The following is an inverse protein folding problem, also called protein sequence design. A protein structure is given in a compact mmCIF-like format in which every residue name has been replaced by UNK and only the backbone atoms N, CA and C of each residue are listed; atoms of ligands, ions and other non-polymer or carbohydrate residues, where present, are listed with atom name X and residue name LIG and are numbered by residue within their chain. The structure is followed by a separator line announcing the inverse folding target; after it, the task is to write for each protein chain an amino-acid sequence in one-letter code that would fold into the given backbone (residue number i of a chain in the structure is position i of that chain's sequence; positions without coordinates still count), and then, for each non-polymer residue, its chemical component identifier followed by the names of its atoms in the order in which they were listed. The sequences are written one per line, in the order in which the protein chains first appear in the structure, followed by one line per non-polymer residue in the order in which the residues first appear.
data_IF_082276125989
#
_entry.id   IF_082276125989
#
_cell.length_a   1.000
_cell.length_b   1.000
_cell.length_c   1.000
_cell.angle_alpha   90.00
_cell.angle_beta   90.00
_cell.angle_gamma   90.00
#
_symmetry.space_group_name_H-M   'P 1'
#
loop_
_entity.id
_entity.type
_entity.pdbx_description
1 polymer ?
#
# COMPACT_ATOMS: atom_id res chain seq x y z
N UNK A 1 22.76 -3.41 16.59
CA UNK A 1 22.72 -2.93 15.27
C UNK A 1 20.69 -3.31 15.63
N UNK A 2 20.28 -1.82 15.46
CA UNK A 2 18.70 -1.85 15.77
C UNK A 2 18.12 -2.98 14.38
N UNK A 3 17.47 -3.82 14.97
CA UNK A 3 16.42 -4.48 13.81
C UNK A 3 15.06 -3.74 13.61
N UNK A 4 14.72 -3.30 12.34
CA UNK A 4 13.63 -3.27 11.76
C UNK A 4 12.34 -3.78 12.76
N UNK A 5 12.49 -4.65 13.35
CA UNK A 5 10.96 -5.43 14.18
C UNK A 5 11.35 -4.29 15.44
N UNK A 6 12.92 -3.50 15.82
CA UNK A 6 12.57 -2.77 16.94
C UNK A 6 11.66 -1.33 16.96
N UNK A 7 11.26 -1.12 15.90
CA UNK A 7 10.62 0.58 15.80
C UNK A 7 8.71 -0.05 15.73
N UNK A 8 8.65 -0.36 17.37
CA UNK A 8 7.37 -0.99 17.50
C UNK A 8 6.37 0.64 17.87
N UNK A 9 6.69 1.70 17.40
CA UNK A 9 5.66 2.89 16.88
C UNK A 9 5.12 2.60 15.40
N UNK A 10 5.99 1.89 14.49
CA UNK A 10 5.29 1.84 13.17
C UNK A 10 3.76 1.42 12.77
N UNK A 11 3.33 1.37 11.84
CA UNK A 11 1.81 1.25 11.55
C UNK A 11 1.33 -0.53 11.29
N UNK A 12 3.30 -1.10 11.00
CA UNK A 12 3.26 -2.62 10.93
C UNK A 12 3.10 -3.13 12.74
N UNK A 13 3.33 -2.41 13.91
CA UNK A 13 3.55 -2.77 15.26
C UNK A 13 1.91 -2.61 15.43
N UNK A 14 1.21 -1.67 14.78
CA UNK A 14 0.18 -1.05 15.18
C UNK A 14 -0.61 -2.25 14.90
N UNK A 15 -1.08 -2.71 13.59
CA UNK A 15 -1.71 -3.72 12.81
C UNK A 15 -1.37 -4.61 13.75
N UNK A 16 0.18 -5.13 13.55
CA UNK A 16 0.37 -6.36 14.41
C UNK A 16 -0.45 -6.45 15.47
N UNK A 17 0.02 -5.60 16.35
CA UNK A 17 -1.21 -5.52 17.72
C UNK A 17 -2.67 -5.62 17.93
N UNK A 18 -3.35 -5.02 16.62
CA UNK A 18 -5.01 -4.91 16.78
C UNK A 18 -5.01 -6.19 16.19
N UNK A 19 -4.64 -7.12 15.62
CA UNK A 19 -4.82 -8.85 14.98
C UNK A 19 -4.49 -9.24 16.21
N UNK A 20 -3.50 -9.49 16.95
CA UNK A 20 -3.21 -9.75 18.30
C UNK A 20 -4.19 -9.26 19.08
N UNK A 21 -5.03 -8.91 19.29
CA UNK A 21 -5.97 -8.55 19.81
C UNK A 21 -7.38 -9.17 19.70
N UNK A 22 -7.55 -9.41 18.30
CA UNK A 22 -8.44 -9.90 17.71
C UNK A 22 -8.08 -11.79 17.41
N UNK A 23 -7.13 -11.93 17.57
CA UNK A 23 -6.56 -13.05 17.75
C UNK A 23 -7.00 -13.76 19.81
N UNK A 24 -6.80 -12.91 20.88
CA UNK A 24 -7.29 -12.96 22.15
C UNK A 24 -8.24 -13.00 21.96
N UNK A 25 -9.21 -12.27 21.73
CA UNK A 25 -11.03 -12.43 21.52
C UNK A 25 -11.48 -13.88 20.48
N UNK A 26 -10.72 -14.05 20.11
CA UNK A 26 -11.04 -15.58 19.45
C UNK A 26 -10.80 -16.92 20.28
N UNK A 27 -9.88 -16.48 20.71
CA UNK A 27 -9.60 -17.77 22.18
C UNK A 27 -8.39 -18.75 20.85
N UNK A 28 -7.90 -17.88 19.77
CA UNK A 28 -6.90 -18.49 18.95
C UNK A 28 -5.31 -18.41 19.38
N UNK A 29 -5.11 -18.11 20.56
CA UNK A 29 -3.63 -17.54 21.45
C UNK A 29 -3.58 -19.00 22.18
N UNK A 30 -3.05 -19.35 21.80
CA UNK A 30 -2.38 -21.46 22.84
C UNK A 30 -2.02 -21.07 24.30
N UNK A 31 -2.49 -20.81 25.23
CA UNK A 31 -1.80 -20.44 26.68
C UNK A 31 -2.02 -19.36 26.96
N UNK A 32 -3.25 -18.66 26.41
CA UNK A 32 -3.75 -17.24 27.25
C UNK A 32 -4.96 -17.16 26.53
N UNK A 33 -6.02 -17.58 27.50
CA UNK A 33 -7.42 -17.23 27.47
C UNK A 33 -7.23 -14.99 27.02
N UNK A 34 -8.28 -15.13 26.94
CA UNK A 34 -9.20 -13.67 26.27
C UNK A 34 -9.29 -13.27 28.57
N UNK A 35 -9.73 -14.03 28.88
CA UNK A 35 -10.33 -13.98 30.27
C UNK A 35 -8.61 -13.56 31.23
N UNK A 36 -7.65 -14.53 31.21
CA UNK A 36 -6.45 -14.33 31.74
C UNK A 36 -5.77 -13.46 31.36
N UNK A 37 -5.71 -13.12 30.09
CA UNK A 37 -4.90 -11.77 29.53
C UNK A 37 -5.57 -10.29 30.27
N UNK A 38 -6.98 -9.89 30.24
CA UNK A 38 -7.77 -9.07 30.72
C UNK A 38 -7.46 -8.84 32.53
N UNK A 39 -7.52 -10.22 33.08
CA UNK A 39 -6.98 -10.09 34.29
C UNK A 39 -6.04 -9.82 34.60
N UNK A 40 -5.04 -10.53 33.53
CA UNK A 40 -3.28 -9.89 34.04
C UNK A 40 -2.96 -8.80 33.65
N UNK A 41 -3.52 -7.89 32.50
CA UNK A 41 -2.61 -6.68 32.05
C UNK A 41 -3.57 -5.40 32.86
N UNK A 42 -5.05 -6.46 32.79
CA UNK A 42 -6.02 -4.62 33.39
C UNK A 42 -6.58 -4.10 31.90
N UNK A 43 -6.32 -4.60 30.69
CA UNK A 43 -6.84 -3.96 29.42
C UNK A 43 -8.28 -4.86 29.59
N UNK A 44 -9.03 -3.84 28.86
CA UNK A 44 -10.42 -4.56 28.48
C UNK A 44 -10.62 -4.72 26.55
N UNK A 45 -10.64 -5.20 25.77
CA UNK A 45 -10.40 -5.99 24.75
C UNK A 45 -11.90 -5.76 24.04
N UNK A 46 -13.21 -5.93 25.37
CA UNK A 46 -14.43 -6.30 24.82
C UNK A 46 -15.57 -5.38 25.87
N UNK A 47 -16.52 -4.82 24.63
CA UNK A 47 -17.65 -4.00 25.55
C UNK A 47 -18.62 -5.19 25.38
N UNK A 48 -20.24 -4.30 25.81
CA UNK A 48 -21.33 -5.40 25.66
C UNK A 48 -21.99 -5.37 23.96
N UNK A 49 -21.31 -4.86 23.27
CA UNK A 49 -21.53 -4.78 21.42
C UNK A 49 -20.67 -5.48 20.87
N UNK A 50 -19.27 -5.75 21.65
CA UNK A 50 -18.57 -6.91 20.90
C UNK A 50 -17.03 -6.31 21.17
N UNK A 51 -15.81 -6.49 20.29
CA UNK A 51 -14.68 -5.91 20.61
C UNK A 51 -15.06 -4.44 20.29
N UNK A 52 -13.98 -3.78 21.36
CA UNK A 52 -14.21 -2.27 21.39
C UNK A 52 -13.24 -1.55 19.97
N UNK A 53 -14.02 -0.48 19.97
CA UNK A 53 -13.64 0.17 18.88
C UNK A 53 -12.46 1.08 19.01
N UNK A 54 -11.74 1.48 20.13
CA UNK A 54 -10.93 2.36 20.82
C UNK A 54 -10.22 0.84 21.53
N UNK A 55 -9.20 0.39 20.51
CA UNK A 55 -8.41 -0.54 21.54
C UNK A 55 -7.12 0.33 22.38
N UNK A 56 -6.27 -0.52 23.37
CA UNK A 56 -5.17 -0.20 24.03
C UNK A 56 -4.05 0.18 23.11
N UNK A 57 -3.78 1.22 22.76
CA UNK A 57 -2.26 1.14 21.81
C UNK A 57 -1.23 0.91 22.38
N UNK A 58 -0.25 0.65 21.40
CA UNK A 58 1.02 -0.29 21.53
C UNK A 58 1.66 0.43 22.56
N UNK A 59 2.00 1.79 23.20
CA UNK A 59 2.61 2.03 23.90
C UNK A 59 1.88 1.53 25.72
N UNK A 60 0.74 1.83 25.78
CA UNK A 60 0.05 1.03 27.01
C UNK A 60 0.01 -0.41 26.75
N UNK A 61 -0.06 -0.91 25.95
CA UNK A 61 0.24 -2.49 25.79
C UNK A 61 1.61 -2.99 26.41
N UNK A 62 2.27 -2.36 26.09
CA UNK A 62 4.16 -2.71 26.32
C UNK A 62 4.35 -2.63 27.71
N UNK A 63 3.65 -1.38 28.04
CA UNK A 63 3.58 -0.90 29.70
C UNK A 63 3.06 -2.18 30.56
N UNK A 64 1.69 -2.71 29.86
CA UNK A 64 1.17 -4.05 30.59
C UNK A 64 2.08 -5.24 31.21
N UNK A 65 2.44 -5.22 29.81
CA UNK A 65 3.12 -6.82 29.28
C UNK A 65 4.33 -6.68 30.05
N UNK A 66 5.46 -5.96 30.50
CA UNK A 66 6.86 -5.61 31.37
C UNK A 66 6.08 -6.03 32.93
N UNK A 67 4.58 -5.96 33.08
CA UNK A 67 4.08 -6.38 34.42
C UNK A 67 3.54 -7.64 34.59
N UNK A 68 4.30 -8.21 33.61
CA UNK A 68 3.45 -9.89 34.00
C UNK A 68 4.23 -10.86 33.67
N UNK A 69 3.94 -12.10 34.04
CA UNK A 69 4.74 -13.26 34.61
C UNK A 69 5.79 -13.17 32.95
N UNK A 70 7.16 -13.88 33.62
CA UNK A 70 8.32 -14.12 32.34
C UNK A 70 7.50 -15.54 31.29
N UNK A 71 6.11 -16.13 31.84
CA UNK A 71 5.38 -17.46 31.24
C UNK A 71 4.86 -16.70 30.36
N UNK A 72 3.94 -15.37 30.79
CA UNK A 72 2.76 -15.08 29.98
C UNK A 72 3.63 -14.02 29.33
N UNK A 73 5.01 -13.09 29.38
CA UNK A 73 5.34 -12.80 28.69
C UNK A 73 5.92 -13.00 27.23
N UNK A 74 6.31 -14.07 27.43
CA UNK A 74 6.87 -15.10 26.43
C UNK A 74 6.13 -15.45 25.09
N UNK A 75 4.53 -15.82 25.99
CA UNK A 75 3.38 -16.47 25.16
C UNK A 75 2.55 -14.93 24.26
N UNK A 76 2.82 -14.26 24.99
CA UNK A 76 2.53 -12.71 24.49
C UNK A 76 3.07 -12.25 23.04
N UNK A 77 5.00 -12.16 23.60
CA UNK A 77 5.49 -11.35 22.81
C UNK A 77 6.02 -12.37 21.68
N UNK A 78 6.49 -13.51 21.76
CA UNK A 78 6.08 -14.37 20.48
C UNK A 78 5.33 -14.67 19.44
N UNK A 79 4.00 -14.36 20.16
CA UNK A 79 3.02 -14.49 19.24
C UNK A 79 2.86 -12.92 18.29
N UNK A 80 3.18 -11.80 19.28
CA UNK A 80 3.25 -10.59 18.51
C UNK A 80 4.21 -10.10 17.55
N UNK A 81 5.65 -11.05 17.87
CA UNK A 81 6.45 -10.94 16.84
C UNK A 81 6.25 -11.47 15.59
N UNK A 82 5.73 -12.84 15.92
CA UNK A 82 5.38 -13.63 14.56
C UNK A 82 4.34 -13.07 13.83
N UNK A 83 3.68 -12.15 14.13
CA UNK A 83 2.57 -10.98 13.60
C UNK A 83 3.22 -9.72 12.63
N UNK A 84 4.12 -9.03 13.78
CA UNK A 84 4.76 -8.29 13.01
C UNK A 84 5.90 -8.53 11.91
N UNK A 85 6.67 -9.68 11.86
CA UNK A 85 7.14 -10.17 11.55
C UNK A 85 6.97 -10.75 10.08
N UNK A 86 5.82 -11.11 9.99
CA UNK A 86 4.28 -11.51 8.66
C UNK A 86 4.08 -10.42 8.14
N UNK A 87 3.39 -9.07 9.14
CA UNK A 87 3.65 -8.15 8.03
C UNK A 87 4.60 -6.79 7.73
N UNK A 88 5.51 -6.98 8.32
CA UNK A 88 7.36 -6.54 7.85
C UNK A 88 7.32 -6.98 6.60
N UNK A 89 7.40 -8.46 6.68
CA UNK A 89 7.62 -9.14 5.29
C UNK A 89 6.38 -9.36 4.10
N UNK A 90 5.19 -9.19 4.52
CA UNK A 90 4.23 -8.50 3.30
C UNK A 90 4.41 -7.81 2.94
N UNK A 91 5.02 -6.58 3.82
CA UNK A 91 5.52 -4.99 3.08
C UNK A 91 6.38 -4.85 2.07
N UNK A 92 7.38 -5.79 3.11
CA UNK A 92 8.89 -5.61 1.83
C UNK A 92 8.30 -6.47 0.45
N UNK A 93 7.73 -7.94 0.75
CA UNK A 93 6.74 -8.13 -0.73
C UNK A 93 6.09 -7.05 -1.41
N UNK A 94 5.36 -6.71 -1.19
CA UNK A 94 4.48 -5.47 -2.04
C UNK A 94 5.18 -3.82 -2.16
N UNK A 95 6.17 -3.94 -1.65
CA UNK A 95 7.35 -2.59 -1.31
C UNK A 95 6.89 -1.72 -1.01
N UNK A 96 5.81 -1.69 -0.14
CA UNK A 96 5.41 -0.75 0.72
C UNK A 96 5.98 -0.99 2.34
N UNK A 97 6.85 -1.23 2.79
CA UNK A 97 7.64 -0.91 4.03
C UNK A 97 8.60 -0.03 4.34
N UNK A 98 7.85 0.27 5.57
CA UNK A 98 7.82 1.83 6.39
C UNK A 98 9.23 1.90 7.79
N UNK A 99 10.53 2.35 7.57
CA UNK A 99 11.12 2.36 8.74
C UNK A 99 11.11 4.17 9.10
N UNK A 100 10.49 4.62 8.44
CA UNK A 100 10.57 6.38 9.13
C UNK A 100 11.42 6.99 8.06
N UNK A 101 12.27 8.15 8.08
CA UNK A 101 13.05 8.71 7.77
C UNK A 101 14.58 8.32 6.84
N UNK A 102 14.35 7.91 5.81
CA UNK A 102 15.23 7.22 5.26
C UNK A 102 16.27 7.36 4.66
N UNK A 103 17.58 7.15 4.43
CA UNK A 103 18.39 8.07 3.59
C UNK A 103 18.87 6.87 2.42
N UNK A 104 18.13 7.29 0.93
CA UNK A 104 18.13 6.57 -0.20
C UNK A 104 19.72 6.25 -0.38
N UNK A 105 19.58 5.32 -0.26
CA UNK A 105 21.63 4.97 -1.12
C UNK A 105 21.44 3.90 -2.54
N UNK A 106 21.87 4.45 -3.63
CA UNK A 106 22.21 4.19 -5.06
C UNK A 106 23.69 4.32 -5.56
N UNK A 107 24.21 3.79 -6.52
CA UNK A 107 24.96 3.75 -7.29
C UNK A 107 25.23 5.25 -7.55
N UNK A 108 23.86 5.95 -8.26
CA UNK A 108 23.81 7.13 -8.71
C UNK A 108 22.01 7.41 -8.60
N UNK A 109 22.37 9.22 -8.28
CA UNK A 109 20.89 9.77 -7.83
C UNK A 109 21.24 11.38 -9.10
N UNK A 110 20.79 11.35 -10.04
CA UNK A 110 20.72 12.61 -10.78
C UNK A 110 19.26 13.36 -11.00
N UNK A 111 19.35 14.12 -10.61
CA UNK A 111 17.80 15.03 -11.59
C UNK A 111 18.31 15.19 -12.91
N UNK A 112 16.75 14.83 -13.37
CA UNK A 112 16.08 14.82 -14.73
C UNK A 112 15.22 16.19 -14.61
N UNK A 113 14.38 16.37 -13.99
CA UNK A 113 13.72 17.41 -13.92
C UNK A 113 13.26 18.00 -12.97
N UNK A 114 12.91 19.11 -12.43
CA UNK A 114 12.00 20.05 -11.59
C UNK A 114 10.90 20.97 -12.11
N UNK A 115 10.12 20.52 -11.16
CA UNK A 115 8.71 21.85 -11.36
C UNK A 115 8.16 21.89 -10.29
N UNK A 116 7.65 23.47 -10.26
CA UNK A 116 7.17 24.14 -8.82
C UNK A 116 5.82 23.95 -8.99
N UNK A 117 5.11 23.29 -7.88
CA UNK A 117 4.12 22.33 -7.99
C UNK A 117 2.81 23.51 -6.86
N UNK A 118 3.81 23.85 -6.16
CA UNK A 118 3.09 24.89 -5.56
C UNK A 118 4.04 26.34 -5.13
N UNK A 119 3.34 27.82 -5.02
CA UNK A 119 3.91 28.70 -4.34
C UNK A 119 3.24 29.32 -3.26
N UNK A 120 4.13 29.40 -2.07
CA UNK A 120 3.10 30.25 -0.97
C UNK A 120 3.31 31.60 -0.97
N UNK A 121 2.04 32.35 -0.89
CA UNK A 121 1.37 33.12 -1.36
C UNK A 121 2.21 34.71 -0.53
N UNK A 122 2.20 34.43 0.78
CA UNK A 122 3.20 35.41 1.63
C UNK A 122 4.57 35.24 1.30
N UNK A 123 5.22 34.08 1.25
CA UNK A 123 6.72 34.26 1.75
C UNK A 123 7.05 33.70 0.18
N UNK A 124 6.59 33.64 -0.68
CA UNK A 124 7.25 33.28 -2.29
C UNK A 124 7.64 31.65 -1.67
N UNK A 125 7.61 31.05 -0.88
CA UNK A 125 8.39 29.44 -1.05
C UNK A 125 7.57 28.58 -1.49
N UNK A 126 8.48 27.88 -2.28
CA UNK A 126 7.77 26.90 -3.47
C UNK A 126 7.72 25.49 -2.40
N UNK A 127 7.04 24.83 -3.44
CA UNK A 127 6.99 23.14 -3.33
C UNK A 127 7.21 23.02 -5.07
N UNK A 128 8.61 22.00 -4.75
CA UNK A 128 8.33 21.77 -6.34
C UNK A 128 8.30 19.82 -6.47
N UNK A 129 8.15 19.54 -7.40
CA UNK A 129 7.87 17.93 -7.75
C UNK A 129 9.78 18.06 -8.45
N UNK A 130 10.39 16.90 -7.86
CA UNK A 130 11.99 16.73 -8.77
C UNK A 130 12.04 15.08 -9.25
N UNK A 131 12.30 14.68 -10.13
CA UNK A 131 12.42 13.46 -10.92
C UNK A 131 14.06 13.20 -10.69
N UNK A 132 13.72 12.19 -10.37
CA UNK A 132 15.27 11.45 -10.18
C UNK A 132 15.94 10.79 -10.80
N UNK A 133 16.68 10.19 -11.88
CA UNK A 133 17.32 8.66 -12.45
C UNK A 133 17.81 8.19 -10.73
N UNK A 134 17.55 7.44 -10.93
CA UNK A 134 17.95 6.06 -9.53
C UNK A 134 18.88 5.52 -10.52
N UNK A 135 19.94 4.76 -10.24
CA UNK A 135 20.87 3.76 -10.63
C UNK A 135 20.86 3.09 -9.53
N UNK A 136 20.70 1.71 -9.60
CA UNK A 136 20.90 0.37 -8.61
C UNK A 136 21.48 -0.32 -9.10
N UNK A 137 23.01 -0.91 -9.00
CA UNK A 137 23.44 -2.21 -9.34
C UNK A 137 22.57 -3.30 -8.80
N UNK A 138 22.43 -4.15 -9.85
CA UNK A 138 22.38 -5.91 -9.79
C UNK A 138 22.91 -6.67 -9.28
N UNK A 139 22.01 -7.56 -8.09
CA UNK A 139 23.24 -8.32 -7.52
C UNK A 139 22.38 -9.51 -7.39
N UNK A 140 22.53 -10.49 -8.49
CA UNK A 140 21.96 -11.81 -8.46
C UNK A 140 22.25 -12.62 -7.37
N UNK A 141 21.57 -13.29 -7.25
CA UNK A 141 21.99 -14.38 -6.52
C UNK A 141 23.10 -15.50 -7.33
N UNK A 142 24.19 -15.73 -6.55
CA UNK A 142 24.79 -16.99 -7.45
C UNK A 142 24.25 -18.27 -7.09
N UNK A 143 24.50 -19.12 -8.80
CA UNK A 143 24.19 -20.46 -8.25
C UNK A 143 24.89 -21.09 -6.75
N UNK A 144 25.86 -20.98 -6.43
CA UNK A 144 26.29 -21.69 -5.25
C UNK A 144 25.48 -21.20 -3.87
N UNK A 145 25.04 -19.74 -4.16
CA UNK A 145 23.95 -19.50 -2.78
C UNK A 145 22.73 -20.22 -3.03
N UNK A 146 22.25 -20.28 -4.40
CA UNK A 146 20.80 -21.22 -4.74
C UNK A 146 20.95 -22.79 -4.07
N UNK A 147 22.15 -23.03 -4.30
CA UNK A 147 22.26 -24.28 -4.43
C UNK A 147 22.55 -24.82 -2.63
N UNK A 148 22.88 -24.34 -1.76
CA UNK A 148 23.31 -23.95 -0.22
C UNK A 148 21.72 -24.02 0.31
N UNK A 149 20.52 -23.33 -0.24
CA UNK A 149 19.59 -23.72 -0.15
C UNK A 149 18.86 -25.68 -0.11
N UNK A 150 19.18 -25.89 -0.65
CA UNK A 150 19.29 -27.32 -0.72
C UNK A 150 19.81 -28.24 0.72
N UNK A 151 20.21 -27.44 1.22
CA UNK A 151 20.33 -28.31 3.08
C UNK A 151 18.99 -28.31 3.59
N UNK A 152 18.13 -27.58 3.56
CA UNK A 152 16.98 -27.79 3.63
C UNK A 152 16.25 -28.85 2.98
N UNK A 153 16.17 -30.15 3.70
CA UNK A 153 15.53 -31.30 3.08
C UNK A 153 14.11 -31.14 2.20
N UNK A 154 13.13 -30.18 2.46
CA UNK A 154 12.49 -29.63 1.81
C UNK A 154 12.23 -28.89 0.53
N UNK A 155 13.58 -28.33 0.21
CA UNK A 155 13.96 -27.64 -0.79
C UNK A 155 13.97 -28.16 -1.84
N UNK A 156 13.53 -27.68 -2.99
CA UNK A 156 13.19 -28.66 -4.46
C UNK A 156 13.92 -27.71 -5.42
N UNK A 157 14.17 -28.27 -6.42
CA UNK A 157 14.88 -27.21 -7.90
C UNK A 157 13.43 -27.54 -8.72
N UNK A 158 13.39 -26.15 -9.24
CA UNK A 158 12.17 -26.13 -10.10
C UNK A 158 12.37 -25.57 -11.49
N UNK A 159 12.13 -25.86 -12.54
CA UNK A 159 11.87 -25.31 -13.98
C UNK A 159 10.42 -24.78 -13.75
N UNK A 160 10.84 -23.85 -14.56
CA UNK A 160 9.37 -23.08 -15.25
C UNK A 160 9.36 -23.52 -16.63
N UNK A 161 8.43 -24.78 -17.39
CA UNK A 161 8.02 -25.12 -18.17
C UNK A 161 7.60 -24.24 -19.68
N UNK A 162 7.21 -23.17 -19.13
CA UNK A 162 7.13 -22.11 -20.22
C UNK A 162 8.38 -21.23 -20.42
N UNK A 163 8.50 -20.60 -19.39
CA UNK A 163 9.24 -19.90 -19.71
C UNK A 163 11.05 -20.50 -19.44
N UNK A 164 11.40 -21.81 -19.91
CA UNK A 164 12.88 -22.35 -19.21
C UNK A 164 13.28 -21.92 -17.83
N UNK A 165 12.45 -21.34 -16.96
CA UNK A 165 13.63 -20.15 -15.72
C UNK A 165 13.58 -21.31 -14.83
N UNK A 166 14.75 -20.86 -14.19
CA UNK A 166 14.67 -22.10 -12.89
C UNK A 166 14.48 -21.34 -11.59
N UNK A 167 14.11 -22.10 -10.67
CA UNK A 167 13.73 -21.56 -9.42
C UNK A 167 14.15 -22.68 -8.24
N UNK A 168 14.73 -22.24 -6.93
CA UNK A 168 14.49 -22.86 -5.77
C UNK A 168 13.62 -22.68 -5.09
N UNK A 169 12.23 -24.17 -4.54
CA UNK A 169 11.23 -23.97 -3.63
C UNK A 169 11.95 -24.07 -2.46
N UNK A 170 11.41 -23.43 -1.59
CA UNK A 170 11.58 -23.54 -0.18
C UNK A 170 10.40 -23.24 0.58
N UNK A 171 10.40 -24.27 2.05
CA UNK A 171 9.38 -23.67 2.81
C UNK A 171 9.28 -22.10 3.35
N UNK A 172 8.32 -21.21 3.83
CA UNK A 172 8.37 -20.23 4.46
C UNK A 172 7.36 -20.05 5.50
N UNK A 173 7.11 -19.38 6.09
CA UNK A 173 6.29 -18.61 6.68
C UNK A 173 5.01 -18.81 6.50
N UNK A 174 4.12 -19.23 7.14
CA UNK A 174 2.50 -19.46 6.77
C UNK A 174 1.73 -17.95 6.95
N UNK A 175 1.00 -17.88 6.37
CA UNK A 175 0.57 -16.65 6.12
C UNK A 175 -1.10 -16.75 7.15
N UNK A 176 -1.27 -15.95 7.95
CA UNK A 176 -2.77 -16.12 8.63
C UNK A 176 -3.50 -15.30 8.05
N UNK A 177 -4.79 -15.44 7.62
CA UNK A 177 -5.54 -14.83 6.88
C UNK A 177 -6.79 -13.64 8.16
N UNK A 178 -7.18 -13.29 7.65
CA UNK A 178 -8.14 -12.21 8.21
C UNK A 178 -9.42 -13.14 8.94
N UNK A 179 -9.62 -14.34 8.28
CA UNK A 179 -10.74 -15.68 8.72
C UNK A 179 -9.91 -15.79 10.14
N UNK A 180 -8.55 -15.99 9.65
CA UNK A 180 -7.67 -16.51 11.01
C UNK A 180 -7.22 -17.76 10.28
N UNK A 181 -7.94 -18.56 9.13
CA UNK A 181 -7.18 -19.57 8.75
C UNK A 181 -5.51 -19.66 8.38
N UNK A 182 -5.31 -20.97 8.40
CA UNK A 182 -3.67 -20.75 8.23
C UNK A 182 -3.15 -20.79 6.71
N UNK A 183 -2.91 -20.47 5.87
CA UNK A 183 -2.32 -20.15 4.84
C UNK A 183 -1.10 -20.74 4.49
N UNK A 184 -0.39 -22.03 4.36
CA UNK A 184 0.86 -22.62 4.20
C UNK A 184 1.46 -22.24 2.30
N UNK A 185 2.18 -21.54 2.48
CA UNK A 185 3.20 -21.07 1.25
C UNK A 185 4.68 -21.72 1.52
N UNK A 186 5.04 -21.92 0.14
CA UNK A 186 6.71 -21.52 -0.42
C UNK A 186 7.20 -20.66 -1.19
N UNK A 187 8.15 -20.28 -1.11
CA UNK A 187 9.44 -19.34 -1.59
C UNK A 187 9.66 -19.72 -2.84
N UNK A 188 9.48 -19.15 -3.88
CA UNK A 188 10.55 -19.88 -5.44
C UNK A 188 11.20 -18.59 -5.31
N UNK A 189 12.75 -18.37 -4.97
CA UNK A 189 13.75 -18.12 -4.71
C UNK A 189 14.25 -18.08 -6.53
N UNK A 190 14.74 -16.76 -7.16
CA UNK A 190 15.50 -16.89 -8.57
C UNK A 190 16.74 -15.91 -8.11
N UNK A 191 17.27 -15.54 -9.28
CA UNK A 191 18.09 -14.97 -9.31
C UNK A 191 18.49 -13.50 -8.56
N UNK A 192 17.15 -13.28 -9.26
CA UNK A 192 16.80 -11.44 -9.23
C UNK A 192 15.94 -11.48 -7.83
N UNK A 193 15.23 -12.16 -7.92
CA UNK A 193 13.62 -11.91 -6.68
C UNK A 193 13.58 -13.31 -6.21
N UNK A 194 12.17 -13.33 -5.35
CA UNK A 194 11.80 -14.54 -4.27
C UNK A 194 9.84 -13.91 -4.77
N UNK A 195 9.40 -15.34 -4.97
CA UNK A 195 8.01 -14.49 -4.71
C UNK A 195 7.55 -15.83 -3.84
N UNK A 196 6.54 -15.49 -2.68
CA UNK A 196 5.55 -16.37 -1.90
C UNK A 196 4.51 -16.83 -2.44
N UNK A 197 4.23 -18.24 -2.40
CA UNK A 197 3.05 -18.64 -3.26
C UNK A 197 2.63 -19.42 -2.07
N UNK A 198 1.01 -19.64 -2.50
CA UNK A 198 0.45 -20.20 -1.52
C UNK A 198 0.27 -21.79 -2.30
N UNK A 199 0.90 -23.00 -1.28
CA UNK A 199 1.02 -24.16 -1.48
C UNK A 199 -0.19 -24.76 -2.45
N UNK A 200 -1.57 -24.18 -2.15
CA UNK A 200 -2.32 -24.97 -2.82
C UNK A 200 -2.76 -24.21 -4.51
N UNK A 201 -1.77 -22.69 -4.73
CA UNK A 201 -2.04 -22.83 -5.79
C UNK A 201 -0.51 -23.24 -6.40
N UNK A 202 0.23 -24.22 -6.04
CA UNK A 202 1.39 -24.31 -6.82
C UNK A 202 1.28 -25.30 -8.08
N UNK A 203 0.32 -26.13 -7.59
CA UNK A 203 -0.28 -27.48 -8.45
C UNK A 203 -1.00 -26.70 -10.24
N UNK A 204 -1.32 -25.17 -10.04
CA UNK A 204 -1.55 -24.98 -11.27
C UNK A 204 -0.52 -23.51 -11.91
N UNK A 205 0.32 -24.12 -11.23
CA UNK A 205 1.73 -23.13 -12.08
C UNK A 205 2.35 -23.67 -12.93
N UNK A 206 3.34 -23.05 -13.76
CA UNK A 206 4.11 -24.00 -15.03
C UNK A 206 5.86 -24.43 -13.70
N UNK A 207 5.27 -24.28 -12.85
CA UNK A 207 6.97 -24.57 -11.82
C UNK A 207 6.50 -26.28 -11.66
N UNK A 208 7.36 -27.02 -12.06
CA UNK A 208 7.67 -28.66 -11.85
C UNK A 208 9.25 -29.05 -11.27
N UNK A 209 9.43 -29.79 -10.69
CA UNK A 209 10.50 -30.74 -10.17
C UNK A 209 11.37 -30.61 -11.21
N UNK A 210 13.13 -30.26 -11.12
CA UNK A 210 13.99 -30.58 -12.17
C UNK A 210 15.07 -31.23 -11.82
N UNK A 211 16.12 -31.46 -12.65
CA UNK A 211 17.48 -32.18 -12.12
C UNK A 211 18.43 -31.32 -12.11
N UNK A 212 19.16 -31.74 -10.96
CA UNK A 212 20.48 -30.52 -10.68
C UNK A 212 21.25 -30.31 -11.93
N UNK A 213 21.37 -30.87 -13.38
CA UNK A 213 22.10 -30.24 -14.48
C UNK A 213 20.92 -29.24 -15.17
N UNK A 214 19.61 -29.47 -15.26
CA UNK A 214 18.56 -28.56 -16.43
C UNK A 214 18.66 -27.11 -15.05
N UNK A 215 18.32 -27.35 -14.31
CA UNK A 215 18.90 -26.19 -13.00
C UNK A 215 19.44 -25.64 -13.15
N UNK A 216 20.96 -25.82 -13.37
CA UNK A 216 22.45 -25.24 -13.52
C UNK A 216 22.19 -24.46 -14.33
N UNK A 217 21.76 -25.17 -15.25
CA UNK A 217 21.94 -24.13 -17.12
C UNK A 217 20.84 -23.31 -17.29
N UNK A 218 19.85 -23.44 -16.69
CA UNK A 218 19.01 -22.14 -16.71
C UNK A 218 18.87 -20.96 -15.44
N UNK A 219 19.54 -21.77 -14.21
CA UNK A 219 19.94 -20.72 -13.46
C UNK A 219 21.14 -19.82 -14.20
N UNK A 220 22.21 -20.52 -14.54
CA UNK A 220 23.76 -19.45 -15.12
C UNK A 220 22.74 -19.03 -16.21
N UNK A 221 22.01 -19.32 -17.36
CA UNK A 221 22.10 -18.54 -18.39
C UNK A 221 21.24 -17.34 -17.79
N UNK A 222 20.18 -17.22 -17.00
CA UNK A 222 19.16 -16.17 -16.36
C UNK A 222 20.14 -14.93 -15.75
N UNK A 223 21.28 -15.80 -15.06
CA UNK A 223 22.63 -14.93 -14.05
C UNK A 223 23.40 -14.04 -15.25
N UNK A 224 23.65 -14.61 -16.65
CA UNK A 224 24.52 -13.89 -17.11
C UNK A 224 23.46 -12.64 -18.12
N UNK A 225 22.65 -12.93 -17.97
CA UNK A 225 21.15 -11.94 -18.65
C UNK A 225 20.86 -10.93 -17.97
N UNK A 226 21.52 -10.46 -16.67
CA UNK A 226 21.10 -9.70 -15.85
C UNK A 226 22.00 -8.50 -16.33
N UNK A 227 21.90 -7.23 -16.13
CA UNK A 227 22.43 -6.12 -16.60
C UNK A 227 23.10 -5.72 -15.29
N UNK A 228 24.07 -5.27 -15.40
CA UNK A 228 25.04 -4.65 -14.30
C UNK A 228 24.16 -3.29 -13.38
N UNK A 229 23.67 -2.74 -13.74
CA UNK A 229 22.62 -1.85 -13.43
C UNK A 229 20.97 -1.48 -13.79
N UNK A 230 20.69 -1.44 -13.40
CA UNK A 230 19.20 -0.86 -13.50
C UNK A 230 19.17 0.31 -12.89
N UNK A 231 18.82 1.50 -14.36
CA UNK A 231 18.16 2.70 -14.51
C UNK A 231 16.45 2.84 -13.76
N UNK A 232 16.08 3.71 -12.85
CA UNK A 232 14.55 3.84 -12.59
C UNK A 232 13.95 5.07 -11.87
N UNK A 233 12.99 5.45 -12.56
CA UNK A 233 12.25 7.30 -11.90
C UNK A 233 12.19 7.22 -10.76
N UNK A 234 12.58 8.17 -10.13
CA UNK A 234 11.97 8.59 -8.81
C UNK A 234 11.31 9.93 -8.98
N UNK A 235 10.18 10.31 -8.27
CA UNK A 235 9.83 11.50 -8.29
C UNK A 235 9.26 11.73 -6.46
N UNK A 236 9.88 12.70 -5.85
CA UNK A 236 9.79 13.39 -4.53
C UNK A 236 9.58 15.18 -4.68
N UNK A 237 8.79 15.09 -3.81
CA UNK A 237 8.02 16.37 -3.91
C UNK A 237 8.98 17.14 -2.46
N UNK A 238 9.80 18.05 -2.93
CA UNK A 238 10.28 18.71 -2.32
C UNK A 238 10.24 20.37 -1.37
N UNK A 239 10.79 20.55 -0.70
CA UNK A 239 10.69 22.03 -0.47
C UNK A 239 9.24 22.64 0.98
N UNK A 240 8.47 23.62 0.53
CA UNK A 240 7.62 23.51 2.12
C UNK A 240 6.42 22.71 1.78
N UNK A 241 6.68 21.67 2.37
CA UNK A 241 4.99 20.56 2.46
C UNK A 241 3.80 20.54 3.02
N UNK A 242 3.92 21.31 4.20
CA UNK A 242 2.58 21.66 4.61
C UNK A 242 1.51 21.95 3.98
N UNK A 243 1.47 23.30 2.66
CA UNK A 243 0.82 23.54 2.28
C UNK A 243 0.26 22.61 1.49
N UNK A 244 0.88 21.81 0.82
CA UNK A 244 0.30 20.38 -0.21
C UNK A 244 -0.35 19.44 0.45
N UNK A 245 0.18 19.53 2.18
CA UNK A 245 0.23 17.99 2.83
C UNK A 245 -1.29 16.97 2.61
N UNK A 246 -1.86 17.73 2.52
CA UNK A 246 -3.50 17.15 2.15
C UNK A 246 -3.63 16.48 1.14
N UNK A 247 -2.96 17.02 -0.66
CA UNK A 247 -3.02 16.50 -1.82
C UNK A 247 -2.39 15.54 -1.58
N UNK A 248 -0.75 15.38 -0.97
CA UNK A 248 -0.15 14.23 -1.18
C UNK A 248 -0.74 12.97 -0.64
N UNK A 249 0.04 11.38 -1.13
CA UNK A 249 -0.06 10.38 -0.92
C UNK A 249 -0.56 9.89 0.45
N UNK A 250 -1.52 9.66 1.33
CA UNK A 250 -1.86 9.60 2.34
C UNK A 250 -1.08 8.05 2.97
N UNK A 251 -1.46 6.86 2.12
CA UNK A 251 -0.96 5.78 2.24
C UNK A 251 0.23 5.63 2.72
N UNK A 252 1.69 6.80 1.92
CA UNK A 252 2.93 6.65 2.22
C UNK A 252 3.48 8.17 3.02
N UNK A 253 3.91 8.09 4.13
CA UNK A 253 3.96 9.24 4.99
C UNK A 253 5.85 9.24 5.25
N UNK A 254 6.09 8.97 4.07
CA UNK A 254 7.94 8.74 4.18
C UNK A 254 8.38 9.85 3.55
N UNK A 255 9.46 10.52 4.48
CA UNK A 255 10.17 11.87 3.77
C UNK A 255 11.55 11.29 3.73
N UNK A 256 11.61 10.74 2.36
CA UNK A 256 13.38 10.24 1.93
C UNK A 256 14.35 11.56 1.85
N UNK A 257 15.86 11.22 2.42
CA UNK A 257 17.28 12.11 2.22
C UNK A 257 17.82 11.32 0.86
N UNK A 258 18.05 12.26 0.28
CA UNK A 258 19.30 11.78 -1.06
C UNK A 258 20.13 12.65 -1.14
N UNK A 259 21.19 12.14 -1.35
CA UNK A 259 22.09 12.64 -2.07
C UNK A 259 22.68 12.75 -3.52
N UNK A 260 22.71 13.62 -4.35
CA UNK A 260 22.81 13.49 -5.49
C UNK A 260 24.23 12.87 -6.44
N UNK A 261 24.51 12.96 -7.23
CA UNK A 261 25.97 12.72 -7.91
C UNK A 261 26.91 14.15 -7.65
N UNK A 262 26.47 15.19 -7.87
CA UNK A 262 27.08 16.37 -7.77
C UNK A 262 26.91 16.70 -6.50
N UNK A 263 26.53 16.11 -5.42
CA UNK A 263 26.33 16.43 -3.92
C UNK A 263 25.56 17.24 -3.64
N UNK A 264 23.53 17.74 -4.09
CA UNK A 264 22.88 18.40 -3.83
C UNK A 264 21.97 17.03 -3.07
N UNK A 265 21.80 17.94 -1.86
CA UNK A 265 21.55 16.74 -0.71
C UNK A 265 19.63 17.65 -1.10
N UNK A 266 18.73 16.79 -1.20
CA UNK A 266 17.32 16.72 -1.25
C UNK A 266 16.93 15.53 -0.45
N UNK A 267 15.13 16.32 0.50
CA UNK A 267 14.83 16.03 1.17
C UNK A 267 13.49 15.84 0.79
N UNK A 268 12.65 15.14 0.87
CA UNK A 268 11.39 15.34 0.32
C UNK A 268 10.18 13.89 0.71
N UNK A 269 8.90 14.23 0.19
CA UNK A 269 8.00 12.91 0.02
C UNK A 269 8.19 12.15 -1.47
N UNK A 270 8.26 10.88 -1.46
CA UNK A 270 8.47 9.99 -2.64
C UNK A 270 6.63 9.98 -2.92
N UNK A 271 5.99 10.18 -4.62
CA UNK A 271 5.02 10.01 -4.96
C UNK A 271 5.29 9.11 -6.37
N UNK A 272 3.89 8.27 -6.31
CA UNK A 272 4.13 7.59 -7.56
C UNK A 272 4.54 8.30 -8.59
N UNK A 273 4.49 7.87 -9.85
CA UNK A 273 4.10 8.72 -11.65
C UNK A 273 3.25 9.00 -11.99
N UNK A 274 2.09 8.34 -11.51
CA UNK A 274 0.48 9.17 -11.29
C UNK A 274 0.45 10.13 -10.58
N UNK A 275 0.23 9.83 -9.52
CA UNK A 275 0.45 11.56 -8.54
C UNK A 275 1.19 12.45 -8.88
N UNK A 276 2.66 12.20 -9.73
CA UNK A 276 3.46 13.16 -10.34
C UNK A 276 3.08 14.01 -11.68
N UNK A 277 2.16 13.10 -12.60
CA UNK A 277 1.76 13.60 -13.59
C UNK A 277 0.81 14.23 -13.34
N UNK A 278 -0.33 14.12 -12.36
CA UNK A 278 -1.55 15.17 -11.83
C UNK A 278 -0.93 16.36 -11.36
N UNK A 279 -0.20 16.13 -10.24
CA UNK A 279 0.03 17.65 -9.39
C UNK A 279 1.15 18.46 -10.72
N UNK A 280 2.24 18.31 -11.94
CA UNK A 280 2.67 18.87 -12.48
C UNK A 280 1.07 19.43 -13.62
N UNK A 281 -0.10 18.74 -13.72
CA UNK A 281 -1.33 18.97 -14.88
C UNK A 281 -0.77 18.52 -15.92
N UNK A 282 0.33 17.80 -16.20
CA UNK A 282 0.51 16.97 -17.44
C UNK A 282 -0.21 15.50 -17.21
N UNK A 283 -1.16 15.65 -16.18
CA UNK A 283 -2.18 14.37 -15.91
C UNK A 283 -3.58 14.43 -15.79
N UNK A 284 -4.19 16.00 -15.83
CA UNK A 284 -5.42 16.54 -16.05
C UNK A 284 -6.15 15.90 -16.83
N UNK A 285 -6.51 15.19 -16.88
CA UNK A 285 -7.40 14.71 -18.25
C UNK A 285 -8.82 15.74 -18.55
N UNK A 286 -8.21 16.74 -19.41
CA UNK A 286 -9.38 17.82 -19.83
C UNK A 286 -10.37 16.47 -20.51
N UNK A 287 -11.12 15.95 -19.30
CA UNK A 287 -12.58 15.36 -19.85
C UNK A 287 -13.73 16.40 -20.67
N UNK A 288 -14.26 16.37 -21.09
CA UNK A 288 -14.99 17.11 -21.50
C UNK A 288 -16.13 16.50 -20.83
N UNK A 289 -17.23 17.69 -20.52
CA UNK A 289 -18.21 17.22 -19.61
C UNK A 289 -18.55 15.60 -19.63
N UNK A 290 -18.97 15.81 -21.26
CA UNK A 290 -19.41 14.73 -21.95
C UNK A 290 -19.00 13.56 -21.89
N UNK A 291 -17.39 13.60 -21.94
CA UNK A 291 -16.72 12.14 -21.93
C UNK A 291 -16.47 11.68 -20.10
N UNK A 292 -16.91 12.51 -19.23
CA UNK A 292 -16.57 12.79 -17.95
C UNK A 292 -17.74 11.83 -17.36
N UNK A 293 -19.09 12.61 -17.83
CA UNK A 293 -20.66 11.57 -17.84
C UNK A 293 -20.29 10.19 -18.84
N UNK A 294 -20.09 10.06 -19.30
CA UNK A 294 -19.48 8.85 -20.37
C UNK A 294 -18.80 7.36 -19.64
N UNK A 295 -17.66 8.59 -19.07
CA UNK A 295 -16.76 7.24 -18.00
C UNK A 295 -17.81 6.98 -16.99
N UNK A 296 -18.20 7.86 -15.94
CA UNK A 296 -19.02 7.82 -14.92
C UNK A 296 -20.16 6.75 -15.43
N UNK A 297 -20.80 6.73 -16.34
CA UNK A 297 -21.77 6.12 -16.57
C UNK A 297 -21.59 4.57 -16.76
N UNK A 298 -20.21 4.39 -17.54
CA UNK A 298 -19.44 3.27 -17.61
C UNK A 298 -19.24 2.32 -16.54
N UNK A 299 -18.97 3.34 -15.34
CA UNK A 299 -18.49 2.77 -13.67
C UNK A 299 -17.39 2.06 -13.68
N UNK A 300 -16.55 2.22 -14.40
CA UNK A 300 -14.54 2.01 -14.35
C UNK A 300 -14.26 3.03 -13.69
N UNK A 301 -14.73 4.23 -13.85
CA UNK A 301 -13.81 5.60 -13.80
C UNK A 301 -14.49 6.30 -12.02
N UNK A 302 -13.67 6.96 -11.39
CA UNK A 302 -14.22 7.24 -10.00
C UNK A 302 -13.45 9.23 -10.54
N UNK A 303 -14.05 10.30 -10.79
CA UNK A 303 -13.66 11.40 -10.63
C UNK A 303 -13.61 12.22 -8.79
N UNK A 304 -12.03 12.34 -8.53
CA UNK A 304 -12.03 13.40 -7.39
C UNK A 304 -11.67 14.98 -7.95
N UNK A 305 -13.01 15.86 -7.26
CA UNK A 305 -12.86 17.30 -7.97
C UNK A 305 -11.58 18.02 -6.72
N UNK A 306 -12.06 19.29 -6.94
CA UNK A 306 -11.01 19.75 -5.78
C UNK A 306 -12.58 20.16 -4.79
N UNK A 307 -11.74 20.90 -3.79
CA UNK A 307 -12.42 20.80 -2.26
C UNK A 307 -13.18 19.45 -1.98
N UNK A 308 -12.34 18.07 -1.97
CA UNK A 308 -12.54 16.74 -1.66
C UNK A 308 -13.77 16.62 -2.40
N UNK A 309 -14.53 16.91 -2.94
CA UNK A 309 -15.46 16.41 -3.85
C UNK A 309 -15.40 14.99 -5.06
N UNK A 310 -16.48 14.07 -5.14
CA UNK A 310 -16.13 12.73 -5.78
C UNK A 310 -16.86 12.23 -6.34
N UNK A 311 -16.97 12.15 -7.78
CA UNK A 311 -18.30 11.54 -8.53
C UNK A 311 -17.79 10.00 -8.55
N UNK A 312 -18.70 9.15 -8.55
CA UNK A 312 -18.65 7.98 -9.19
C UNK A 312 -20.25 7.49 -9.49
N UNK A 313 -19.67 6.31 -9.92
CA UNK A 313 -21.41 5.52 -10.00
C UNK A 313 -21.79 4.69 -8.73
N UNK A 314 -22.75 5.12 -8.33
CA UNK A 314 -23.31 4.07 -7.14
C UNK A 314 -24.39 3.44 -8.07
N UNK A 315 -24.74 2.17 -7.55
CA UNK A 315 -25.99 1.64 -7.55
C UNK A 315 -26.75 1.36 -6.46
N UNK A 316 -28.32 1.41 -6.35
CA UNK A 316 -29.05 2.64 -5.68
C UNK A 316 -30.32 1.91 -5.45
N UNK A 317 -31.25 1.29 -5.06
CA UNK A 317 -32.43 0.22 -5.82
C UNK A 317 -32.19 -0.28 -6.88
N UNK A 318 -31.19 -0.82 -7.26
CA UNK A 318 -30.82 -1.63 -8.77
C UNK A 318 -31.01 -0.55 -9.99
N UNK A 319 -30.70 0.71 -9.85
CA UNK A 319 -30.77 1.73 -10.50
C UNK A 319 -29.07 2.26 -10.35
N UNK A 320 -28.24 2.23 -11.33
CA UNK A 320 -27.16 2.87 -11.70
C UNK A 320 -27.00 4.40 -11.60
N UNK A 321 -26.27 5.13 -11.13
CA UNK A 321 -26.60 6.62 -10.72
C UNK A 321 -25.16 7.42 -10.56
N UNK A 322 -25.31 8.23 -11.06
CA UNK A 322 -23.87 9.07 -10.86
C UNK A 322 -24.21 10.24 -9.46
N UNK A 323 -23.51 9.41 -8.34
CA UNK A 323 -23.26 10.21 -6.87
C UNK A 323 -22.13 11.13 -6.77
N UNK A 324 -22.52 12.56 -6.27
CA UNK A 324 -21.27 13.23 -5.84
C UNK A 324 -21.30 12.96 -4.18
N UNK A 325 -20.27 12.75 -3.81
CA UNK A 325 -19.71 12.70 -2.28
C UNK A 325 -18.73 13.91 -1.85
N UNK A 326 -18.68 14.11 -0.73
CA UNK A 326 -17.77 14.82 0.25
C UNK A 326 -18.08 15.71 0.05
N UNK A 327 -19.45 16.55 -0.19
CA UNK A 327 -19.92 18.17 0.06
C UNK A 327 -20.26 18.35 1.16
N UNK A 328 -19.93 19.26 1.47
CA UNK A 328 -20.57 20.08 2.94
C UNK A 328 -21.44 20.77 2.79
N UNK A 329 -22.47 20.95 4.08
CA UNK A 329 -23.87 21.41 4.45
C UNK A 329 -23.90 22.76 3.38
N UNK A 330 -23.00 23.62 3.65
CA UNK A 330 -22.85 25.23 2.88
C UNK A 330 -23.31 24.99 0.86
N UNK A 331 -22.72 24.01 0.90
CA UNK A 331 -22.80 23.60 -0.89
C UNK A 331 -24.04 23.17 -1.12
N UNK A 332 -25.10 22.24 -0.08
CA UNK A 332 -26.30 22.02 -0.47
C UNK A 332 -27.37 22.92 -1.54
N UNK A 333 -27.42 23.66 -0.76
CA UNK A 333 -28.27 24.87 -2.01
C UNK A 333 -27.88 25.24 -3.49
N UNK A 334 -26.37 25.43 -3.14
CA UNK A 334 -25.53 25.37 -4.49
C UNK A 334 -25.65 24.21 -5.48
N UNK A 335 -25.37 22.89 -4.83
CA UNK A 335 -25.84 21.77 -6.05
C UNK A 335 -27.38 21.39 -6.22
N UNK A 336 -28.48 21.91 -5.53
CA UNK A 336 -29.56 22.01 -6.13
C UNK A 336 -29.83 22.89 -7.27
N UNK A 337 -29.22 24.12 -7.24
CA UNK A 337 -29.21 24.90 -8.32
C UNK A 337 -28.84 24.59 -9.37
N UNK A 338 -27.96 23.73 -9.61
CA UNK A 338 -27.04 23.49 -10.33
C UNK A 338 -27.73 21.92 -11.12
N UNK A 339 -28.60 21.62 -10.20
CA UNK A 339 -29.61 20.68 -11.18
C UNK A 339 -28.83 19.72 -10.75
N UNK A 340 -28.17 19.00 -9.59
CA UNK A 340 -28.17 17.99 -8.91
C UNK A 340 -29.38 17.33 -8.28
N UNK A 341 -30.42 16.46 -8.05
CA UNK A 341 -31.16 16.44 -6.99
C UNK A 341 -30.72 15.58 -6.02
N UNK A 342 -31.05 15.31 -4.74
CA UNK A 342 -30.94 14.75 -3.63
C UNK A 342 -32.16 14.16 -3.03
N UNK A 343 -31.67 12.65 -2.60
CA UNK A 343 -32.54 11.78 -1.89
C UNK A 343 -31.81 11.31 -0.52
N UNK A 344 -32.96 11.21 0.69
CA UNK A 344 -32.62 10.88 1.66
C UNK A 344 -32.55 8.77 1.50
N UNK A 345 -31.57 8.31 1.87
CA UNK A 345 -31.32 6.81 1.30
C UNK A 345 -30.91 6.41 2.70
N UNK A 346 -31.16 5.37 3.69
CA UNK A 346 -30.63 4.89 4.88
C UNK A 346 -30.34 6.22 5.52
N UNK A 347 -31.33 7.11 6.02
CA UNK A 347 -31.18 8.13 6.84
C UNK A 347 -29.84 9.16 6.58
N UNK A 348 -29.20 8.86 4.93
CA UNK A 348 -28.45 10.05 4.66
C UNK A 348 -28.68 10.74 3.62
N UNK A 349 -28.56 12.09 3.41
CA UNK A 349 -29.20 12.92 2.63
C UNK A 349 -27.91 12.57 1.67
N UNK A 350 -27.90 12.44 0.26
CA UNK A 350 -27.10 11.61 -0.97
C UNK A 350 -27.47 12.87 -2.16
N UNK A 351 -26.88 13.30 -2.90
CA UNK A 351 -26.71 13.94 -4.17
C UNK A 351 -26.12 13.45 -5.33
N UNK A 352 -27.28 13.26 -6.74
CA UNK A 352 -26.86 12.90 -7.44
C UNK A 352 -27.17 13.93 -9.20
N UNK A 353 -26.32 13.23 -10.04
CA UNK A 353 -26.30 13.84 -11.13
C UNK A 353 -27.72 13.20 -12.15
N UNK A 354 -28.41 13.92 -12.86
CA UNK A 354 -29.52 13.70 -13.59
C UNK A 354 -29.22 12.43 -14.74
N UNK A 355 -29.51 11.48 -14.61
CA UNK A 355 -29.08 10.28 -15.42
C UNK A 355 -30.05 11.12 -17.14
N UNK A 356 -29.21 11.44 -18.20
CA UNK A 356 -29.89 11.67 -19.46
C UNK A 356 -29.34 13.02 -20.31
N UNK A 357 -29.98 13.79 -20.72
CA UNK A 357 -29.49 14.33 -21.69
C UNK A 357 -28.76 16.01 -21.16
N UNK A 358 -29.06 16.37 -20.03
CA UNK A 358 -28.91 17.40 -18.93
C UNK A 358 -27.77 16.94 -18.06
N UNK A 359 -27.22 15.75 -18.03
CA UNK A 359 -25.89 15.06 -17.42
C UNK A 359 -24.94 15.83 -17.26
N UNK A 360 -24.42 16.15 -18.65
CA UNK A 360 -23.18 16.23 -18.92
C UNK A 360 -23.31 17.72 -18.71
N UNK A 361 -24.52 18.66 -18.81
CA UNK A 361 -24.31 19.73 -18.94
C UNK A 361 -24.56 19.80 -17.52
N UNK A 362 -24.86 19.05 -16.27
CA UNK A 362 -24.45 19.36 -14.71
C UNK A 362 -23.33 19.59 -14.30
N UNK A 363 -22.75 18.67 -15.07
CA UNK A 363 -20.64 18.06 -14.88
C UNK A 363 -20.15 19.24 -15.25
N UNK A 364 -20.80 19.78 -16.41
CA UNK A 364 -20.00 21.47 -16.98
C UNK A 364 -20.04 22.25 -16.11
N UNK A 365 -21.31 22.24 -15.28
CA UNK A 365 -21.68 23.36 -13.64
C UNK A 365 -20.61 23.36 -13.05
N UNK A 366 -20.36 22.01 -12.78
CA UNK A 366 -19.86 21.54 -11.78
C UNK A 366 -18.06 21.36 -11.89
N UNK A 367 -17.67 21.42 -13.07
CA UNK A 367 -16.25 21.54 -13.36
C UNK A 367 -15.44 23.05 -13.26
N UNK A 368 -16.71 23.50 -13.45
CA UNK A 368 -16.29 25.08 -13.68
C UNK A 368 -15.97 25.80 -12.40
N UNK A 369 -16.62 25.16 -11.33
CA UNK A 369 -16.76 25.75 -10.23
C UNK A 369 -15.49 24.86 -9.37
N UNK A 370 -15.68 23.62 -9.29
CA UNK A 370 -14.69 22.33 -8.78
C UNK A 370 -13.96 21.38 -10.04
N UNK A 371 -13.12 22.28 -10.58
CA UNK A 371 -12.19 21.54 -11.55
C UNK A 371 -12.48 20.18 -11.40
N UNK A 372 -11.67 19.32 -12.03
CA UNK A 372 -11.71 18.14 -12.15
C UNK A 372 -9.84 17.60 -11.37
N UNK A 373 -9.52 17.30 -10.08
CA UNK A 373 -8.55 16.88 -9.78
C UNK A 373 -7.58 15.56 -9.74
N UNK A 374 -8.26 14.41 -10.03
CA UNK A 374 -7.79 13.62 -10.27
C UNK A 374 -8.76 12.55 -10.83
N UNK A 375 -8.63 11.38 -11.61
CA UNK A 375 -8.86 10.60 -12.42
C UNK A 375 -8.04 8.98 -11.65
N UNK A 376 -9.53 8.30 -11.14
CA UNK A 376 -9.37 6.58 -10.85
C UNK A 376 -10.00 5.62 -11.39
N UNK A 377 -9.16 4.47 -11.80
CA UNK A 377 -10.25 3.72 -12.12
C UNK A 377 -10.45 2.40 -10.65
N UNK A 378 -12.11 2.28 -10.51
CA UNK A 378 -12.68 1.85 -9.54
C UNK A 378 -11.87 0.17 -9.60
N UNK A 379 -10.80 0.17 -9.03
CA UNK A 379 -10.74 -1.21 -8.70
C UNK A 379 -12.49 -2.26 -8.68
N UNK A 380 -11.96 -3.33 -9.67
CA UNK A 380 -13.13 -4.22 -9.76
C UNK A 380 -12.61 -5.13 -8.16
N UNK A 381 -13.84 -4.81 -6.82
CA UNK A 381 -12.99 -5.59 -5.97
C UNK A 381 -13.85 -7.04 -6.06
#
# INVERSE_FOLDING_TARGET
MFRPEDNLESLYARDALRQLYLLLVRGKIEGCSLQRFEEATGLKLMDTNGIKDDLPPITTFLNRLLALTIEMQGILFTAFEQLLEARIDGAMASGTYDLGLETLRAESFRVTDRQVIYTHPTTGAETRLVSITERRRNRPRLLDEALAELDDPRAVLMINTQSGRAAVQVPTTSLMLDDGEIERRVRLIRPTESQNIAVRLMGGTQWVETDRPTFVAAWNAEVAEVPEFTDSTLHVVSGLLLPVWKRLPQDETRVYRLQTDDGERIIGRRVSPAWAATATGAGVPNLSPDQAYAALIEGKTILDLTEGLQLRRSRIMGVNRIELTGFTEAMRERLRAYGLFSEIISWKLRFFVPVGPDGAGVLAKLFNLWPISRISEREVA
#
